data_IF_211531304410
#
_entry.id   IF_211531304410
#
_cell.length_a   1.000
_cell.length_b   1.000
_cell.length_c   1.000
_cell.angle_alpha   90.00
_cell.angle_beta   90.00
_cell.angle_gamma   90.00
#
_symmetry.space_group_name_H-M   'P 1'
#
loop_
_entity.id
_entity.type
_entity.pdbx_description
1 polymer ?
#
# COMPACT_ATOMS: atom_id res chain seq x y z
N UNK A 1 2.03 -1.04 6.07
CA UNK A 1 2.85 -1.97 5.73
C UNK A 1 4.00 -1.37 5.01
N UNK A 2 5.18 -1.15 5.02
CA UNK A 2 6.61 -0.60 4.51
C UNK A 2 7.17 -1.53 4.10
N UNK A 3 8.63 -1.37 3.51
CA UNK A 3 9.70 -2.32 2.87
C UNK A 3 9.19 -3.22 2.88
N UNK A 4 7.70 -4.08 2.29
CA UNK A 4 7.81 -5.30 1.82
C UNK A 4 8.51 -5.52 0.86
N UNK A 5 9.29 -5.30 0.23
CA UNK A 5 10.29 -5.95 -0.67
C UNK A 5 9.99 -7.10 -1.64
N UNK A 6 8.95 -6.68 -2.07
CA UNK A 6 8.29 -7.68 -2.84
C UNK A 6 7.34 -7.38 -4.43
N UNK A 7 7.55 -7.57 -5.43
CA UNK A 7 6.48 -7.15 -6.55
C UNK A 7 5.15 -7.58 -5.82
N UNK A 8 4.08 -7.12 -6.54
CA UNK A 8 2.68 -7.38 -6.24
C UNK A 8 1.94 -8.94 -6.66
N UNK A 9 2.66 -8.90 -7.94
CA UNK A 9 2.54 -10.64 -8.12
C UNK A 9 3.14 -11.79 -6.91
N UNK A 10 4.11 -11.55 -6.32
CA UNK A 10 4.16 -12.20 -5.76
C UNK A 10 3.73 -12.28 -3.61
N UNK A 11 2.86 -11.13 -3.59
CA UNK A 11 2.47 -10.63 -2.46
C UNK A 11 1.51 -11.28 -2.17
N UNK A 12 1.22 -12.33 -0.56
CA UNK A 12 0.46 -12.73 -0.21
C UNK A 12 -0.54 -12.66 0.07
N UNK A 13 -1.36 -12.46 -1.31
CA UNK A 13 -2.57 -11.65 -0.68
C UNK A 13 -3.70 -12.78 -0.67
N UNK A 14 -3.50 -14.48 -1.17
CA UNK A 14 -4.33 -15.15 -0.29
C UNK A 14 -4.22 -15.55 1.09
N UNK A 15 -3.29 -15.23 1.89
CA UNK A 15 -2.76 -15.89 2.92
C UNK A 15 -3.69 -14.55 4.09
N UNK A 16 -3.50 -13.39 3.25
CA UNK A 16 -4.40 -12.52 4.09
C UNK A 16 -5.54 -11.95 3.84
N UNK A 17 -6.43 -13.03 2.52
CA UNK A 17 -7.60 -13.33 2.06
C UNK A 17 -8.14 -14.60 3.05
N UNK A 18 -7.49 -15.26 3.18
CA UNK A 18 -8.00 -16.35 4.70
C UNK A 18 -8.31 -15.29 5.78
N UNK A 19 -7.51 -14.46 5.99
CA UNK A 19 -7.64 -13.67 7.69
C UNK A 19 -8.50 -12.79 7.39
N UNK A 20 -9.48 -12.58 6.13
CA UNK A 20 -10.27 -11.42 6.10
C UNK A 20 -9.80 -10.38 6.00
N UNK A 21 -8.69 -10.13 5.18
CA UNK A 21 -7.87 -8.54 4.72
C UNK A 21 -8.19 -8.41 3.47
N UNK A 22 -8.84 -7.73 3.32
CA UNK A 22 -8.53 -6.25 2.07
C UNK A 22 -7.21 -5.98 1.58
N UNK A 23 -6.45 -6.58 0.90
CA UNK A 23 -5.36 -5.74 0.53
C UNK A 23 -4.78 -5.17 -0.93
N UNK A 24 -4.36 -3.80 -0.89
CA UNK A 24 -3.96 -3.32 -1.66
C UNK A 24 -2.63 -2.97 -1.55
N UNK A 25 -1.64 -3.21 -2.61
CA UNK A 25 -0.08 -2.90 -2.71
C UNK A 25 0.30 -2.44 -3.57
N UNK A 26 1.41 -1.90 -3.67
CA UNK A 26 2.50 -1.01 -4.01
C UNK A 26 3.42 -1.69 -4.44
N UNK A 27 4.20 -2.39 -4.84
CA UNK A 27 5.42 -3.44 -4.69
C UNK A 27 6.62 -3.07 -5.87
N UNK A 28 7.72 -3.39 -4.95
CA UNK A 28 9.11 -3.47 -5.93
C UNK A 28 10.03 -4.12 -5.35
N UNK A 29 10.44 -5.43 -6.33
CA UNK A 29 11.46 -6.34 -6.15
C UNK A 29 12.60 -5.23 -5.13
N UNK A 30 12.84 -6.32 -3.97
CA UNK A 30 14.47 -5.84 -3.60
C UNK A 30 14.13 -4.67 -2.38
N UNK A 31 13.46 -3.61 -3.03
CA UNK A 31 13.37 -2.23 -2.84
C UNK A 31 12.33 -1.84 -2.40
N UNK A 32 12.00 -0.90 -1.22
CA UNK A 32 10.73 -0.06 -0.91
C UNK A 32 9.49 -1.23 -0.19
N UNK A 33 8.48 -0.74 -1.38
CA UNK A 33 7.11 -1.08 -1.41
C UNK A 33 6.23 -0.87 -0.06
N UNK A 34 5.47 -0.69 -0.73
CA UNK A 34 4.10 -0.07 0.31
C UNK A 34 2.92 -0.71 0.17
N UNK A 35 2.07 -1.20 1.35
CA UNK A 35 0.67 -2.03 1.43
C UNK A 35 -0.04 -1.44 2.49
N UNK A 36 -1.50 -1.42 1.88
CA UNK A 36 -2.75 -1.05 3.02
C UNK A 36 -3.63 -2.65 2.69
N UNK A 37 -3.78 -2.95 4.27
CA UNK A 37 -4.50 -3.79 4.59
C UNK A 37 -5.55 -3.57 5.42
N UNK A 38 -6.36 -3.90 4.85
CA UNK A 38 -8.32 -3.25 6.27
C UNK A 38 -8.98 -4.67 6.49
N UNK A 39 -9.89 -5.16 7.17
CA UNK A 39 -11.07 -5.69 7.63
C UNK A 39 -11.99 -5.01 6.82
N UNK A 40 -12.43 -3.96 6.59
CA UNK A 40 -13.29 -3.34 5.63
C UNK A 40 -12.44 -3.08 4.55
N UNK A 41 -13.71 -2.82 3.38
CA UNK A 41 -13.41 -2.70 2.15
C UNK A 41 -12.52 -1.55 1.80
N UNK A 42 -11.43 -0.93 1.33
CA UNK A 42 -10.45 -0.41 0.73
C UNK A 42 -10.96 0.01 -0.64
N UNK A 43 -11.29 1.62 -0.72
CA UNK A 43 -11.92 1.85 -2.23
C UNK A 43 -10.85 3.55 -2.65
N UNK A 44 -11.06 3.47 -4.06
CA UNK A 44 -10.20 4.77 -4.58
C UNK A 44 -8.96 4.21 -4.26
N UNK A 45 -8.13 3.16 -4.18
CA UNK A 45 -6.92 3.20 -3.95
C UNK A 45 -5.81 3.43 -5.37
N UNK A 46 -5.13 4.52 -4.50
CA UNK A 46 -3.87 5.54 -5.68
C UNK A 46 -2.62 5.40 -5.44
N UNK A 47 -1.36 4.82 -6.22
CA UNK A 47 -0.15 4.97 -5.94
C UNK A 47 0.76 5.94 -6.99
N UNK A 48 -0.03 6.60 -7.32
CA UNK A 48 0.44 8.07 -8.77
C UNK A 48 -0.31 8.86 -7.85
N UNK A 49 0.15 9.91 -6.30
CA UNK A 49 -0.12 10.13 -5.44
C UNK A 49 1.26 11.53 -5.92
N UNK A 50 2.46 11.42 -6.46
CA UNK A 50 3.82 11.94 -6.73
C UNK A 50 3.92 11.97 -7.71
N UNK A 51 4.19 12.67 -8.27
CA UNK A 51 5.23 12.83 -9.92
C UNK A 51 6.94 12.45 -9.52
N UNK A 52 7.05 10.99 -9.53
CA UNK A 52 8.10 10.60 -9.26
C UNK A 52 8.73 9.29 -10.15
N UNK A 53 10.04 10.38 -10.83
CA UNK A 53 10.58 9.54 -12.16
C UNK A 53 10.78 8.51 -12.01
N UNK A 54 11.48 8.27 -10.78
CA UNK A 54 11.65 6.82 -10.49
C UNK A 54 11.12 6.30 -10.61
N UNK A 55 10.21 6.37 -10.46
CA UNK A 55 8.64 5.67 -10.18
C UNK A 55 8.41 4.39 -8.91
N UNK A 56 9.16 4.86 -7.99
CA UNK A 56 9.71 4.17 -6.49
C UNK A 56 8.25 3.91 -6.26
N UNK A 57 8.14 2.73 -5.24
CA UNK A 57 6.78 2.38 -4.67
C UNK A 57 7.28 2.35 -3.47
N UNK A 58 6.82 3.88 -3.03
CA UNK A 58 6.23 4.46 -1.73
C UNK A 58 5.73 4.74 -1.11
N UNK A 59 4.32 5.40 -2.10
CA UNK A 59 3.46 5.64 -1.59
C UNK A 59 2.28 5.15 -1.95
N UNK A 60 0.89 4.53 -1.17
CA UNK A 60 -0.08 4.31 -1.49
C UNK A 60 -1.33 4.71 -0.61
N UNK A 61 -2.42 5.05 -1.71
CA UNK A 61 -3.58 5.52 -0.64
C UNK A 61 -4.76 5.19 -1.44
N UNK A 62 -6.37 5.24 0.21
CA UNK A 62 -7.66 4.56 -0.21
C UNK A 62 -8.42 5.06 0.67
N UNK A 63 -9.43 4.99 0.73
CA UNK A 63 -10.21 5.41 1.19
C UNK A 63 -10.99 4.29 2.36
N UNK A 64 -11.63 4.33 3.64
CA UNK A 64 -12.27 3.34 4.23
C UNK A 64 -13.29 3.64 5.01
N UNK A 65 -14.39 3.43 5.22
CA UNK A 65 -15.72 4.01 5.90
C UNK A 65 -15.26 3.40 7.20
N UNK A 66 -15.62 4.36 8.31
CA UNK A 66 -15.43 4.33 9.52
C UNK A 66 -16.40 5.38 10.34
N UNK A 67 -17.65 4.32 11.09
CA UNK A 67 -18.74 5.34 11.95
C UNK A 67 -19.35 6.40 10.94
N UNK A 68 -20.10 5.88 9.26
CA UNK A 68 -20.24 6.83 8.47
C UNK A 68 -19.55 7.78 7.75
N UNK A 69 -18.42 7.77 8.12
CA UNK A 69 -17.51 8.89 7.45
C UNK A 69 -16.51 8.23 6.66
N UNK A 70 -15.87 8.73 5.13
CA UNK A 70 -15.13 8.31 4.84
C UNK A 70 -14.04 8.96 5.38
N UNK A 71 -12.68 8.05 5.58
CA UNK A 71 -11.55 8.44 6.08
C UNK A 71 -10.52 8.12 5.12
N UNK A 72 -9.51 9.35 4.52
CA UNK A 72 -8.26 9.21 3.61
C UNK A 72 -7.45 8.10 3.97
N UNK A 73 -7.14 7.39 3.77
CA UNK A 73 -5.53 6.59 3.89
C UNK A 73 -4.78 6.98 3.47
N UNK A 74 -3.36 7.26 4.01
CA UNK A 74 -1.97 7.31 3.26
C UNK A 74 -0.42 6.63 3.75
N UNK A 75 -0.46 5.71 3.16
CA UNK A 75 0.98 4.86 3.54
C UNK A 75 2.09 5.70 3.01
N UNK A 76 2.95 5.94 3.66
CA UNK A 76 4.33 6.94 3.03
C UNK A 76 5.48 6.15 3.27
N UNK A 77 6.29 5.30 2.40
CA UNK A 77 7.99 5.07 3.32
C UNK A 77 8.75 6.42 2.94
N UNK A 78 9.35 6.92 3.57
CA UNK A 78 10.14 8.20 2.97
C UNK A 78 11.41 7.37 3.23
N UNK A 79 12.57 8.26 2.07
CA UNK A 79 13.57 7.80 2.10
C UNK A 79 14.44 7.81 3.56
N UNK A 80 15.57 7.20 3.39
CA UNK A 80 16.32 6.67 4.82
C UNK A 80 17.62 7.61 4.99
N UNK A 81 17.62 8.48 3.60
CA UNK A 81 18.68 9.53 3.75
C UNK A 81 20.29 9.31 3.63
N UNK A 82 20.37 7.88 3.44
CA UNK A 82 21.91 7.85 3.69
C UNK A 82 22.39 8.32 2.64
N UNK A 83 23.87 8.77 2.10
CA UNK A 83 24.58 9.31 1.15
C UNK A 83 24.86 8.51 0.16
#
# INVERSE_FOLDING_TARGET
>A
MQEIKTEDQNFPYDDFKKLKYDCHVFGQKSYNGVAILSKEKIKNVKNDLTKDELKQSRIISGEVSFKMKNVQLINIYTPNGNP
#
